data_IF_418945658947
#
_entry.id   IF_418945658947
#
_cell.length_a   1.000
_cell.length_b   1.000
_cell.length_c   1.000
_cell.angle_alpha   90.00
_cell.angle_beta   90.00
_cell.angle_gamma   90.00
#
_symmetry.space_group_name_H-M   'P 1'
#
loop_
_entity.id
_entity.type
_entity.pdbx_description
1 polymer ?
#
# COMPACT_ATOMS: atom_id res chain seq x y z
N UNK A 1 4.83 -11.48 -19.38
CA UNK A 1 4.52 -11.87 -17.84
C UNK A 1 5.00 -10.65 -16.78
N UNK A 2 3.71 -10.19 -15.97
CA UNK A 2 3.80 -9.28 -14.90
C UNK A 2 4.70 -9.90 -13.90
N UNK A 3 5.35 -8.54 -12.96
CA UNK A 3 5.82 -8.97 -11.79
C UNK A 3 4.82 -8.45 -10.11
N UNK A 4 4.30 -8.91 -9.94
CA UNK A 4 3.07 -8.66 -8.92
C UNK A 4 3.29 -8.44 -7.29
N UNK A 5 2.31 -7.06 -6.77
CA UNK A 5 2.98 -6.87 -5.61
C UNK A 5 1.42 -6.69 -5.00
N UNK A 6 1.16 -7.41 -3.74
CA UNK A 6 -0.42 -7.26 -2.92
C UNK A 6 0.11 -6.29 -1.89
N UNK A 7 -0.58 -4.50 -1.91
CA UNK A 7 -0.36 -4.28 -0.17
C UNK A 7 -1.76 -4.23 0.13
N UNK A 8 -1.62 -4.14 1.14
CA UNK A 8 -3.08 -4.38 2.15
C UNK A 8 -2.96 -4.01 3.77
N UNK A 9 -4.05 -3.71 4.47
CA UNK A 9 -3.96 -3.26 5.64
C UNK A 9 -3.88 -4.39 6.54
N UNK A 10 -2.68 -4.03 7.57
CA UNK A 10 -1.51 -5.56 8.45
C UNK A 10 -3.16 -6.01 9.26
N UNK A 11 -3.93 -5.34 9.55
CA UNK A 11 -5.12 -6.29 10.36
C UNK A 11 -6.05 -6.80 9.46
N UNK A 12 -6.02 -6.78 8.29
CA UNK A 12 -6.59 -7.64 7.76
C UNK A 12 -6.80 -9.26 7.74
N UNK A 13 -5.37 -9.74 7.81
CA UNK A 13 -5.47 -11.24 7.87
C UNK A 13 -4.14 -11.41 8.57
N UNK A 14 -3.85 -12.30 9.80
CA UNK A 14 -2.45 -12.99 9.63
C UNK A 14 -1.82 -13.70 9.01
N UNK A 15 -0.39 -14.11 9.04
CA UNK A 15 0.12 -14.57 8.03
C UNK A 15 -0.22 -16.44 7.67
N UNK A 16 -0.41 -16.55 9.14
CA UNK A 16 -0.79 -18.14 8.79
C UNK A 16 -2.16 -18.09 7.77
N UNK A 17 -2.88 -17.51 8.33
CA UNK A 17 -4.53 -17.69 7.33
C UNK A 17 -4.40 -17.06 5.98
N UNK A 18 -3.10 -15.99 5.52
CA UNK A 18 -3.11 -15.34 4.30
C UNK A 18 -3.29 -16.32 3.02
N UNK A 19 -2.86 -17.43 3.08
CA UNK A 19 -3.35 -18.60 1.50
C UNK A 19 -4.35 -18.44 1.64
N UNK A 20 -5.67 -19.07 2.72
CA UNK A 20 -7.09 -19.28 2.47
C UNK A 20 -7.60 -17.52 2.22
N UNK A 21 -7.00 -16.82 2.95
CA UNK A 21 -7.39 -15.15 2.45
C UNK A 21 -7.38 -14.57 1.51
N UNK A 22 -6.30 -14.78 0.82
CA UNK A 22 -5.64 -14.52 -0.44
C UNK A 22 -6.86 -15.20 -1.78
N UNK A 23 -7.15 -16.53 -1.44
CA UNK A 23 -7.63 -17.32 -2.53
C UNK A 23 -8.81 -16.83 -2.52
N UNK A 24 -10.03 -16.24 -1.62
CA UNK A 24 -11.06 -15.58 -1.36
C UNK A 24 -11.27 -14.47 -2.32
N UNK A 25 -10.25 -13.00 -1.48
CA UNK A 25 -10.03 -12.33 -2.18
C UNK A 25 -9.92 -11.31 -3.99
N UNK A 26 -8.48 -12.73 -3.84
CA UNK A 26 -8.10 -12.55 -5.51
C UNK A 26 -9.22 -13.05 -6.26
N UNK A 27 -10.37 -13.34 -6.27
CA UNK A 27 -11.36 -13.65 -6.96
C UNK A 27 -11.79 -12.29 -7.69
N UNK A 28 -12.01 -11.09 -7.18
CA UNK A 28 -12.10 -10.04 -7.71
C UNK A 28 -14.12 -9.69 -7.97
N UNK A 29 -14.47 -10.65 -7.18
CA UNK A 29 -15.79 -10.78 -7.81
C UNK A 29 -16.68 -10.09 -6.47
N UNK A 30 -17.80 -9.22 -7.81
CA UNK A 30 -18.94 -8.49 -6.96
C UNK A 30 -19.32 -7.38 -8.02
N UNK A 31 -20.50 -6.53 -8.00
CA UNK A 31 -20.80 -5.66 -8.27
C UNK A 31 -19.79 -3.75 -8.40
N UNK A 32 -18.61 -4.14 -7.56
CA UNK A 32 -17.59 -3.23 -7.66
C UNK A 32 -16.57 -2.92 -8.85
N UNK A 33 -16.50 -2.04 -8.79
CA UNK A 33 -15.09 -1.31 -9.53
C UNK A 33 -14.19 -1.32 -9.06
N UNK A 34 -13.06 -2.38 -8.69
CA UNK A 34 -11.94 -2.24 -8.56
C UNK A 34 -10.94 -1.73 -9.06
N UNK A 35 -11.49 -0.60 -10.36
CA UNK A 35 -10.53 -0.02 -10.52
C UNK A 35 -10.04 1.61 -9.84
N UNK A 36 -11.00 1.68 -9.00
CA UNK A 36 -11.29 3.17 -8.36
C UNK A 36 -11.11 3.10 -6.64
N UNK A 37 -10.91 4.10 -6.49
CA UNK A 37 -10.00 3.71 -4.79
C UNK A 37 -11.55 4.57 -4.02
N UNK A 38 -12.80 4.21 -4.46
CA UNK A 38 -14.28 4.54 -3.95
C UNK A 38 -14.49 3.25 -2.60
N UNK A 39 -14.43 3.96 -1.66
CA UNK A 39 -14.97 2.54 -0.81
C UNK A 39 -13.29 2.07 -0.17
N UNK A 40 -12.35 2.60 -0.23
CA UNK A 40 -11.24 2.08 0.07
C UNK A 40 -10.82 3.16 1.76
N UNK A 41 -9.87 2.41 2.04
CA UNK A 41 -9.62 2.74 3.70
C UNK A 41 -8.59 3.98 3.23
N UNK A 42 -8.54 5.07 4.44
CA UNK A 42 -7.91 6.14 4.68
C UNK A 42 -6.44 5.58 3.95
N UNK A 43 -5.85 4.93 4.50
CA UNK A 43 -4.25 4.91 4.50
C UNK A 43 -4.13 3.95 2.76
N UNK A 44 -5.17 3.03 2.42
CA UNK A 44 -4.97 2.70 1.05
C UNK A 44 -4.89 3.66 -0.19
N UNK A 45 -6.27 4.58 0.18
CA UNK A 45 -6.22 5.87 -0.69
C UNK A 45 -5.15 6.59 -1.02
N UNK A 46 -4.22 6.84 0.65
CA UNK A 46 -3.21 7.63 0.31
C UNK A 46 -1.97 7.06 -0.35
N UNK A 47 -2.00 5.68 0.38
CA UNK A 47 -0.69 4.69 -1.11
C UNK A 47 -0.84 4.85 -1.92
N UNK A 48 -2.15 4.42 -2.65
CA UNK A 48 -2.64 4.97 -3.92
C UNK A 48 -2.13 5.97 -5.06
N UNK A 49 -2.74 7.29 -4.20
CA UNK A 49 -2.09 8.58 -4.88
C UNK A 49 -0.60 8.74 -4.97
N UNK A 50 0.50 7.91 -3.96
CA UNK A 50 1.64 8.46 -3.68
C UNK A 50 1.97 7.44 -4.98
N UNK A 51 1.77 6.41 -5.20
CA UNK A 51 1.94 5.30 -5.94
C UNK A 51 1.89 5.50 -7.22
N UNK A 52 1.07 5.98 -8.01
CA UNK A 52 0.40 6.24 -9.49
C UNK A 52 1.39 7.35 -9.84
N UNK A 53 2.05 8.06 -8.78
CA UNK A 53 3.13 8.99 -9.09
C UNK A 53 3.94 8.46 -9.98
N UNK A 54 5.05 7.72 -9.38
CA UNK A 54 6.31 7.10 -10.47
C UNK A 54 5.29 5.86 -10.91
N UNK A 55 4.37 5.11 -10.91
CA UNK A 55 3.87 4.01 -11.54
C UNK A 55 2.42 4.49 -12.06
N UNK A 56 2.13 5.41 -13.62
CA UNK A 56 0.81 5.94 -13.85
C UNK A 56 -0.06 4.34 -14.12
N UNK A 57 -1.38 4.63 -13.84
CA UNK A 57 -2.37 3.27 -13.97
C UNK A 57 -2.56 3.44 -15.51
N UNK A 58 -2.52 1.75 -16.52
CA UNK A 58 -2.97 1.56 -17.36
C UNK A 58 -4.48 1.63 -17.33
N UNK A 59 -5.22 1.60 -16.44
CA UNK A 59 -6.76 1.46 -16.17
C UNK A 59 -7.56 1.85 -14.90
N UNK A 60 -8.38 2.32 -15.04
CA UNK A 60 -9.29 3.23 -14.17
C UNK A 60 -9.57 4.57 -14.12
N UNK A 61 -9.98 5.37 -13.61
CA UNK A 61 -10.50 6.84 -13.68
C UNK A 61 -8.64 7.44 -13.91
N UNK A 62 -8.08 7.12 -13.05
CA UNK A 62 -7.07 7.90 -13.25
C UNK A 62 -5.66 7.48 -14.98
N UNK A 63 -6.34 6.24 -15.13
CA UNK A 63 -5.62 5.89 -16.14
C UNK A 63 -4.88 6.94 -17.13
N UNK A 64 -3.60 6.71 -17.99
CA UNK A 64 -2.88 7.14 -18.76
C UNK A 64 -3.99 6.82 -20.47
N UNK A 65 -3.65 7.47 -20.82
CA UNK A 65 -4.36 7.88 -22.55
C UNK A 65 -3.67 6.63 -23.37
N UNK A 66 -3.55 6.05 -23.94
CA UNK A 66 -3.42 5.25 -24.96
C UNK A 66 -1.72 5.64 -25.75
N UNK A 67 -2.27 6.85 -26.07
CA UNK A 67 -1.03 7.88 -26.43
C UNK A 67 0.13 7.71 -25.37
N UNK A 68 -0.31 8.38 -24.37
CA UNK A 68 0.34 8.66 -23.29
C UNK A 68 1.21 7.42 -22.66
N UNK A 69 0.38 6.14 -22.67
CA UNK A 69 0.85 4.60 -22.38
C UNK A 69 2.51 4.35 -23.51
N UNK A 70 2.01 4.53 -24.58
CA UNK A 70 2.75 4.20 -25.70
C UNK A 70 4.08 4.72 -25.76
N UNK A 71 3.93 6.53 -25.25
CA UNK A 71 5.11 7.28 -25.51
C UNK A 71 6.03 6.94 -24.28
N UNK A 72 5.46 6.40 -23.36
CA UNK A 72 5.95 6.41 -21.89
C UNK A 72 7.11 4.41 -22.03
N UNK A 73 5.72 3.83 -22.66
CA UNK A 73 6.92 2.28 -22.97
C UNK A 73 7.74 2.53 -23.85
N UNK A 74 7.87 3.33 -24.88
CA UNK A 74 8.83 3.96 -25.88
C UNK A 74 10.10 4.12 -25.20
N UNK A 75 10.10 5.03 -24.08
CA UNK A 75 11.00 5.20 -23.32
C UNK A 75 11.72 4.94 -22.41
N UNK A 76 10.98 3.43 -22.18
CA UNK A 76 11.04 2.43 -21.15
C UNK A 76 10.96 2.66 -19.67
N UNK A 77 9.80 3.83 -19.59
CA UNK A 77 9.41 3.85 -18.34
C UNK A 77 8.22 3.16 -17.86
N UNK A 78 8.20 2.98 -16.44
CA UNK A 78 6.91 1.73 -16.23
C UNK A 78 5.39 2.52 -16.15
N UNK A 79 4.39 1.42 -16.69
CA UNK A 79 3.28 1.83 -16.21
C UNK A 79 2.86 0.52 -15.50
N UNK A 80 1.50 0.72 -15.05
CA UNK A 80 1.11 -0.60 -13.87
C UNK A 80 -0.29 -0.84 -14.10
N UNK A 81 -0.81 -2.15 -13.67
CA UNK A 81 -2.86 -2.39 -13.65
C UNK A 81 -2.61 -2.63 -12.40
N UNK A 82 -3.88 -2.15 -11.72
CA UNK A 82 -4.07 -2.13 -10.72
C UNK A 82 -5.53 -2.56 -10.14
N UNK A 83 -5.74 -3.57 -9.18
CA UNK A 83 -7.26 -3.99 -8.17
C UNK A 83 -6.98 -3.42 -6.79
N UNK A 84 -7.92 -2.34 -7.02
CA UNK A 84 -7.97 -1.99 -5.72
C UNK A 84 -9.13 -2.03 -4.95
N UNK A 85 -9.20 -2.82 -4.10
CA UNK A 85 -10.36 -3.54 -2.43
C UNK A 85 -10.77 -2.19 -1.73
N UNK A 86 -11.57 -3.06 -0.80
CA UNK A 86 -11.49 -1.84 0.30
C UNK A 86 -10.48 -2.07 1.32
N UNK A 87 -9.45 -2.68 1.45
CA UNK A 87 -8.40 -2.79 2.54
C UNK A 87 -7.13 -3.10 1.96
N UNK A 88 -6.96 -3.16 0.43
CA UNK A 88 -5.72 -3.78 -0.39
C UNK A 88 -5.88 -2.92 -2.04
N UNK A 89 -4.61 -2.79 -2.42
CA UNK A 89 -4.52 -2.70 -3.57
C UNK A 89 -3.63 -3.76 -4.13
N UNK A 90 -3.46 -4.22 -5.27
CA UNK A 90 -2.60 -5.41 -6.20
C UNK A 90 -2.31 -4.15 -7.28
N UNK A 91 -0.88 -4.26 -7.53
CA UNK A 91 -0.54 -3.71 -8.77
C UNK A 91 0.65 -4.24 -9.55
N UNK A 92 -0.01 -4.33 -10.77
CA UNK A 92 1.43 -5.28 -11.52
C UNK A 92 1.99 -4.23 -12.51
N UNK A 93 2.83 -4.97 -12.38
CA UNK A 93 3.71 -4.10 -13.62
C UNK A 93 4.64 -4.94 -14.39
N UNK A 94 5.64 -4.74 -15.78
CA UNK A 94 6.76 -5.59 -16.17
C UNK A 94 7.93 -5.88 -15.78
N UNK A 95 8.39 -7.09 -15.87
CA UNK A 95 9.18 -7.53 -14.62
C UNK A 95 10.54 -6.46 -15.20
N UNK A 96 10.84 -5.60 -15.83
CA UNK A 96 11.81 -4.37 -16.00
C UNK A 96 11.42 -3.36 -15.53
N UNK A 97 10.92 -3.33 -14.70
CA UNK A 97 10.37 -2.74 -13.50
C UNK A 97 10.04 -2.86 -12.05
N UNK A 98 10.60 -4.39 -11.71
CA UNK A 98 10.35 -5.02 -10.53
C UNK A 98 10.78 -4.28 -9.17
N UNK A 99 12.40 -4.01 -9.78
CA UNK A 99 13.02 -3.48 -8.74
C UNK A 99 12.79 -2.15 -8.09
N UNK A 100 12.50 -1.46 -9.34
CA UNK A 100 11.75 -0.17 -8.97
C UNK A 100 10.48 -0.17 -8.15
N UNK A 101 9.44 -0.84 -8.43
CA UNK A 101 8.32 -1.57 -7.89
C UNK A 101 8.56 -1.84 -6.46
N UNK A 102 9.67 -3.19 -6.17
CA UNK A 102 10.04 -3.39 -4.61
C UNK A 102 9.98 -2.11 -3.92
N UNK A 103 11.32 -1.38 -4.29
CA UNK A 103 12.01 -0.55 -3.23
C UNK A 103 10.70 0.75 -3.59
N UNK A 104 9.81 1.03 -4.29
CA UNK A 104 9.02 2.50 -4.36
C UNK A 104 7.88 1.75 -3.04
N UNK A 105 7.33 0.80 -3.51
CA UNK A 105 6.07 0.04 -2.46
C UNK A 105 6.87 -0.37 -0.98
N UNK A 106 8.10 -0.61 -0.85
CA UNK A 106 8.56 -1.14 0.45
C UNK A 106 8.77 0.67 1.34
N UNK A 107 9.08 1.33 0.45
CA UNK A 107 8.70 2.80 0.88
C UNK A 107 7.23 3.52 1.27
N UNK A 108 6.82 3.16 0.66
CA UNK A 108 5.27 3.98 0.88
C UNK A 108 4.33 3.38 1.56
N UNK A 109 4.39 1.62 1.73
CA UNK A 109 3.91 0.56 2.66
C UNK A 109 4.73 1.30 4.23
N UNK A 110 5.64 1.09 4.59
CA UNK A 110 6.19 1.78 5.52
C UNK A 110 5.52 3.07 5.84
N UNK A 111 5.67 4.60 5.40
CA UNK A 111 5.27 5.79 5.44
C UNK A 111 3.54 5.42 5.74
N UNK A 112 2.76 4.69 5.21
CA UNK A 112 1.46 4.58 5.15
C UNK A 112 1.01 3.64 6.04
N UNK A 113 2.03 2.70 6.53
CA UNK A 113 1.44 1.59 7.62
C UNK A 113 0.88 0.19 7.19
N UNK A 114 1.60 0.11 5.78
CA UNK A 114 0.88 -1.17 5.30
C UNK A 114 1.60 -2.57 5.36
N UNK A 115 0.96 -3.25 5.43
CA UNK A 115 1.46 -4.54 4.80
C UNK A 115 1.62 -5.10 3.35
N UNK A 116 2.77 -5.72 3.43
CA UNK A 116 3.19 -6.07 1.38
C UNK A 116 3.60 -7.83 1.22
N UNK A 117 2.88 -8.15 0.79
CA UNK A 117 3.07 -9.79 -0.12
C UNK A 117 3.89 -9.67 -1.73
N UNK A 118 4.84 -10.25 -1.46
CA UNK A 118 5.26 -10.36 -2.82
C UNK A 118 4.84 -11.19 -3.63
N UNK A 119 4.01 -11.31 -4.17
CA UNK A 119 3.24 -12.23 -4.76
C UNK A 119 4.01 -13.04 -5.68
N UNK A 120 4.81 -12.64 -7.06
CA UNK A 120 6.06 -12.97 -7.52
C UNK A 120 7.04 -13.18 -6.97
N UNK A 121 7.43 -13.74 -5.59
CA UNK A 121 8.40 -13.68 -4.90
C UNK A 121 8.13 -14.39 -3.92
N UNK A 122 7.56 -15.74 -4.44
CA UNK A 122 7.06 -17.01 -3.25
C UNK A 122 5.63 -16.43 -2.06
N UNK A 123 5.35 -15.36 -2.52
CA UNK A 123 4.35 -14.40 -1.35
C UNK A 123 5.36 -14.05 0.14
N UNK A 124 6.22 -13.89 0.15
CA UNK A 124 6.97 -13.24 0.86
C UNK A 124 6.44 -11.78 1.91
N UNK A 125 5.86 -11.70 2.98
CA UNK A 125 5.05 -10.97 3.50
C UNK A 125 5.83 -10.22 4.59
N UNK A 126 5.91 -8.61 4.36
CA UNK A 126 6.32 -7.94 5.19
C UNK A 126 5.42 -6.70 6.10
N UNK A 127 5.18 -6.94 7.44
CA UNK A 127 4.44 -5.88 7.91
C UNK A 127 5.34 -4.90 8.36
N UNK A 128 4.10 -3.47 8.80
CA UNK A 128 5.11 -2.81 9.26
C UNK A 128 5.44 -2.36 10.67
N UNK A 129 6.28 -2.22 10.98
CA UNK A 129 7.00 -2.21 12.59
C UNK A 129 5.67 -1.76 13.75
N UNK A 130 5.80 -2.41 14.88
CA UNK A 130 4.55 -2.32 15.73
C UNK A 130 5.28 -0.68 16.25
N UNK A 131 3.74 -0.39 16.87
CA UNK A 131 3.78 0.95 17.48
C UNK A 131 4.72 0.50 18.60
N UNK A 132 5.56 1.45 19.61
CA UNK A 132 5.99 1.06 21.10
C UNK A 132 4.26 1.98 21.78
N UNK A 133 3.99 0.83 22.15
CA UNK A 133 2.36 0.69 23.15
C UNK A 133 3.00 1.92 24.05
N UNK A 134 3.04 2.59 23.69
CA UNK A 134 2.84 4.29 25.06
C UNK A 134 2.36 4.05 26.04
N UNK A 135 3.10 3.25 27.13
CA UNK A 135 2.51 2.70 28.32
C UNK A 135 2.75 4.01 29.21
N UNK A 136 0.77 4.42 29.39
CA UNK A 136 0.68 5.72 29.98
C UNK A 136 0.89 5.40 31.57
N UNK A 137 2.26 5.41 31.60
CA UNK A 137 2.58 5.81 33.16
C UNK A 137 2.63 7.51 33.46
N UNK A 138 1.80 7.46 34.04
CA UNK A 138 1.59 9.41 34.40
C UNK A 138 2.41 9.48 35.50
N UNK A 139 3.53 10.10 34.77
CA UNK A 139 4.36 11.21 36.00
C UNK A 139 3.34 12.59 35.75
N UNK A 140 2.52 12.93 36.20
CA UNK A 140 2.25 14.54 36.57
C UNK A 140 3.71 14.97 37.34
N UNK A 141 4.17 15.62 36.72
CA UNK A 141 5.54 16.54 37.60
C UNK A 141 4.51 17.82 38.38
N UNK A 142 4.21 16.97 39.70
CA UNK A 142 3.25 19.13 40.43
C UNK A 142 4.50 19.61 40.80
N UNK A 143 5.06 20.95 40.32
CA UNK A 143 6.05 21.86 40.48
C UNK A 143 4.91 22.34 41.81
N UNK A 144 5.76 21.89 42.72
CA UNK A 144 5.19 23.23 43.80
C UNK A 144 6.40 23.80 43.72
N UNK A 145 6.29 25.17 43.90
CA UNK A 145 6.92 26.66 43.89
C UNK A 145 6.27 27.14 45.43
N UNK A 146 7.30 27.06 46.67
CA UNK A 146 6.86 27.78 47.81
C UNK A 146 7.80 29.03 47.76
N UNK A 147 7.17 29.95 48.20
CA UNK A 147 7.26 31.04 48.41
C UNK A 147 8.89 31.76 48.55
N UNK A 148 9.40 33.07 48.52
CA UNK A 148 8.64 34.01 49.54
C UNK A 148 8.58 35.43 48.86
N UNK A 149 7.58 36.47 49.61
CA UNK A 149 7.40 37.73 49.40
C UNK A 149 8.71 37.93 50.42
N UNK A 150 9.98 39.84 49.85
CA UNK A 150 9.76 40.49 50.73
C UNK A 150 10.05 41.54 49.45
#
# INVERSE_FOLDING_TARGET
MSYDILIFEPDAVTDEDFPQWWDRVAQWDGPRDFSTIDGSTPAIRSFYRDLIRAFPPFNGPDALSDDEVDARLAQGFPVADYTIGEDLVYVGVSWSAADTLVTTVSELAWTHRLAVAYVSDEGAIVRPPEQPVQSASSVRVDYVVQHSMR
#
